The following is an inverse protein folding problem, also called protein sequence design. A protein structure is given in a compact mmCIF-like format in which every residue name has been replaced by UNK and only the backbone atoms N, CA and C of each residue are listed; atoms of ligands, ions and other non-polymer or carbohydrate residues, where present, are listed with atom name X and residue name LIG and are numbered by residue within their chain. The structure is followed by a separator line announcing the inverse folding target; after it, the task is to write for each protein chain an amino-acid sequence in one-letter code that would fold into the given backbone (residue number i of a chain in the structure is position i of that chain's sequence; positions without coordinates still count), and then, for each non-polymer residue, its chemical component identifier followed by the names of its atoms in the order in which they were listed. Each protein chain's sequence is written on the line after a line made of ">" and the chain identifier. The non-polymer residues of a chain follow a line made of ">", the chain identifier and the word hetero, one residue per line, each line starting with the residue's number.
data_IF_657259569941
#
_entry.id   IF_657259569941
#
_cell.length_a   1.000
_cell.length_b   1.000
_cell.length_c   1.000
_cell.angle_alpha   90.00
_cell.angle_beta   90.00
_cell.angle_gamma   90.00
#
_symmetry.space_group_name_H-M   'P 1'
#
loop_
_entity.id
_entity.type
_entity.pdbx_description
1 polymer ?
#
# COMPACT_ATOMS: atom_id res chain seq x y z
N UNK A 1 -12.90 22.00 -16.57
CA UNK A 1 -13.38 20.49 -15.66
C UNK A 1 -14.08 19.54 -16.59
N UNK A 2 -13.51 18.39 -16.38
CA UNK A 2 -13.99 17.17 -16.49
C UNK A 2 -14.16 15.96 -15.78
N UNK A 3 -15.42 15.33 -16.00
CA UNK A 3 -15.83 14.16 -15.06
C UNK A 3 -15.48 12.35 -15.67
N UNK A 4 -15.31 11.87 -14.65
CA UNK A 4 -15.11 10.54 -15.41
C UNK A 4 -15.86 9.35 -14.24
N UNK A 5 -16.60 8.53 -14.67
CA UNK A 5 -17.82 7.71 -14.27
C UNK A 5 -16.95 6.05 -14.54
N UNK A 6 -17.11 5.56 -13.23
CA UNK A 6 -16.67 3.85 -13.45
C UNK A 6 -17.36 3.45 -12.47
N UNK A 7 -18.00 1.69 -12.95
CA UNK A 7 -18.66 1.35 -12.40
C UNK A 7 -17.79 -0.28 -11.88
N UNK A 8 -18.19 -0.72 -10.95
CA UNK A 8 -17.51 -2.06 -10.63
C UNK A 8 -18.38 -2.59 -9.15
N UNK A 9 -18.90 -4.34 -9.42
CA UNK A 9 -19.33 -4.82 -8.65
C UNK A 9 -18.85 -5.39 -7.41
N UNK A 10 -19.06 -5.25 -6.75
CA UNK A 10 -18.18 -5.50 -5.19
C UNK A 10 -19.15 -7.33 -5.12
N UNK A 11 -18.51 -8.05 -4.68
CA UNK A 11 -18.97 -9.17 -4.39
C UNK A 11 -19.53 -9.38 -2.82
N UNK A 12 -20.66 -10.14 -2.93
CA UNK A 12 -21.42 -10.32 -1.65
C UNK A 12 -20.35 -11.47 -0.16
N UNK A 13 -19.77 -12.24 -1.04
CA UNK A 13 -18.69 -13.12 -0.78
C UNK A 13 -17.37 -12.25 0.01
N UNK A 14 -17.24 -10.89 -0.37
CA UNK A 14 -16.19 -10.45 -0.09
C UNK A 14 -16.25 -9.40 1.15
N UNK A 15 -17.58 -9.60 1.73
CA UNK A 15 -17.97 -8.46 3.20
C UNK A 15 -16.73 -9.18 4.03
N UNK A 16 -16.77 -8.18 4.60
CA UNK A 16 -15.32 -7.57 5.67
C UNK A 16 -14.13 -7.59 5.14
N UNK A 17 -13.29 -7.74 3.55
CA UNK A 17 -12.72 -7.32 3.40
C UNK A 17 -12.67 -6.05 2.77
N UNK A 18 -11.24 -4.63 2.89
CA UNK A 18 -11.41 -4.18 2.23
C UNK A 18 -10.85 -3.05 0.97
N UNK A 19 -11.77 -2.26 0.51
CA UNK A 19 -11.74 -1.76 -0.52
C UNK A 19 -11.28 -0.31 -0.77
N UNK A 20 -10.14 -0.65 -1.38
CA UNK A 20 -9.15 0.96 -1.71
C UNK A 20 -8.98 1.03 -3.25
N UNK A 21 -8.80 2.36 -3.67
CA UNK A 21 -8.96 3.19 -4.90
C UNK A 21 -7.53 3.82 -5.00
N UNK A 22 -6.49 3.24 -5.75
CA UNK A 22 -5.71 4.02 -5.72
C UNK A 22 -5.20 5.01 -7.27
N UNK A 23 -5.21 6.07 -6.91
CA UNK A 23 -4.45 7.08 -8.47
C UNK A 23 -3.19 7.07 -8.42
N UNK A 24 -2.26 6.86 -9.42
CA UNK A 24 -1.36 7.00 -9.62
C UNK A 24 -1.57 8.32 -10.31
N UNK A 25 -1.89 9.13 -10.27
CA UNK A 25 -2.03 10.33 -10.91
C UNK A 25 -3.36 10.87 -11.60
N UNK A 26 -3.82 12.53 -10.95
CA UNK A 26 -4.63 13.19 -11.57
C UNK A 26 -4.42 14.82 -11.40
N UNK A 27 -4.75 15.08 -12.78
CA UNK A 27 -4.36 16.45 -12.97
C UNK A 27 -5.56 17.29 -13.16
N UNK A 28 -5.89 18.43 -12.47
CA UNK A 28 -5.45 18.60 -10.70
C UNK A 28 -7.08 18.85 -10.26
N UNK A 29 -6.65 19.77 -8.97
CA UNK A 29 -8.02 19.72 -8.05
C UNK A 29 -8.85 18.34 -8.53
N UNK A 30 -8.92 17.19 -7.96
CA UNK A 30 -9.94 15.92 -8.28
C UNK A 30 -10.40 16.01 -7.07
N UNK A 31 -11.56 15.40 -7.24
CA UNK A 31 -12.86 15.03 -6.03
C UNK A 31 -13.00 14.02 -6.39
N UNK A 32 -12.97 12.61 -5.49
CA UNK A 32 -13.45 11.33 -5.44
C UNK A 32 -14.59 11.15 -5.06
N UNK A 33 -15.54 10.83 -5.92
CA UNK A 33 -16.53 10.03 -4.82
C UNK A 33 -17.19 8.71 -5.42
N UNK A 34 -17.50 7.95 -4.14
CA UNK A 34 -18.28 7.02 -4.42
C UNK A 34 -19.44 6.55 -3.79
N UNK A 35 -20.52 6.10 -5.06
CA UNK A 35 -21.99 6.11 -4.45
C UNK A 35 -22.70 7.12 -3.91
N UNK A 36 -22.14 8.26 -4.72
CA UNK A 36 -22.32 9.90 -4.46
C UNK A 36 -21.68 10.54 -2.99
N UNK A 37 -20.90 9.65 -2.03
CA UNK A 37 -20.20 9.98 -0.91
C UNK A 37 -19.08 11.14 -1.70
N UNK A 38 -18.37 12.11 -1.02
CA UNK A 38 -17.26 12.41 -1.46
C UNK A 38 -16.05 11.91 -0.49
N UNK A 39 -15.48 11.22 -0.98
CA UNK A 39 -14.17 10.57 -0.32
C UNK A 39 -13.28 11.50 0.22
N UNK A 40 -12.88 12.61 -0.81
CA UNK A 40 -11.89 13.67 -0.53
C UNK A 40 -11.51 14.57 -1.96
N UNK A 41 -10.95 15.89 -1.93
CA UNK A 41 -10.11 16.70 -2.78
C UNK A 41 -8.61 16.36 -2.56
N UNK A 42 -8.31 16.29 -3.89
CA UNK A 42 -6.60 16.31 -3.97
C UNK A 42 -6.29 17.46 -5.15
N UNK A 43 -5.56 18.82 -4.39
CA UNK A 43 -5.69 19.71 -5.20
C UNK A 43 -4.21 19.55 -6.37
N UNK A 44 -3.11 19.12 -6.21
CA UNK A 44 -1.72 18.91 -6.26
C UNK A 44 -2.18 17.67 -7.60
N UNK A 45 -1.46 17.79 -8.59
CA UNK A 45 -1.97 16.81 -10.10
C UNK A 45 -0.69 15.49 -10.04
N UNK A 46 0.99 16.00 -9.41
CA UNK A 46 1.51 15.37 -9.49
C UNK A 46 2.45 14.27 -7.93
N UNK A 47 1.36 13.65 -7.42
CA UNK A 47 1.62 12.97 -6.18
C UNK A 47 0.22 11.83 -6.98
N UNK A 48 0.46 10.18 -6.20
CA UNK A 48 -0.24 9.24 -5.88
C UNK A 48 -0.74 9.56 -5.06
N UNK A 49 -2.17 9.33 -4.81
CA UNK A 49 -2.87 9.35 -3.29
C UNK A 49 -4.42 8.15 -3.99
N UNK A 50 -5.00 7.91 -2.46
CA UNK A 50 -5.42 6.72 -2.15
C UNK A 50 -7.01 6.56 -1.15
N UNK A 51 -7.95 6.28 -1.33
CA UNK A 51 -9.01 6.05 -0.85
C UNK A 51 -9.38 5.14 -0.52
N UNK A 52 -10.01 4.83 0.99
CA UNK A 52 -10.82 4.02 1.53
C UNK A 52 -12.12 3.67 0.96
N UNK A 53 -12.56 2.47 0.27
CA UNK A 53 -13.85 2.98 -0.30
C UNK A 53 -15.08 1.93 1.15
N UNK A 54 -14.18 1.30 1.58
CA UNK A 54 -15.18 -0.06 2.20
C UNK A 54 -16.70 0.49 2.89
N UNK A 55 -16.04 1.78 3.68
CA UNK A 55 -18.09 2.24 3.96
C UNK A 55 -18.93 2.98 3.24
N UNK A 56 -18.43 2.87 2.40
CA UNK A 56 -19.28 3.31 1.36
C UNK A 56 -20.09 1.84 0.34
N UNK A 57 -19.18 0.76 0.20
CA UNK A 57 -19.35 -0.17 -0.18
C UNK A 57 -20.91 -1.14 -0.57
N UNK A 58 -21.58 -1.42 -1.63
CA UNK A 58 -22.62 -1.79 -1.44
C UNK A 58 -22.33 -3.48 -2.09
N UNK A 59 -22.41 -4.59 -1.29
CA UNK A 59 -22.28 -5.64 -1.21
C UNK A 59 -23.12 -6.49 -1.79
N UNK A 60 -22.58 -7.05 -2.78
CA UNK A 60 -23.51 -7.78 -3.94
C UNK A 60 -24.39 -7.14 -5.42
N UNK A 61 -23.65 -5.71 -5.17
CA UNK A 61 -25.05 -4.83 -6.02
C UNK A 61 -23.43 -3.78 -6.87
N UNK A 62 -23.94 -3.42 -7.77
CA UNK A 62 -23.31 -2.20 -8.28
C UNK A 62 -22.91 -0.74 -7.94
N UNK A 63 -21.52 -0.77 -7.87
CA UNK A 63 -20.79 0.31 -7.05
C UNK A 63 -20.77 1.68 -8.04
N UNK A 64 -20.64 2.82 -7.72
CA UNK A 64 -20.44 3.77 -8.51
C UNK A 64 -19.09 4.93 -8.09
N UNK A 65 -17.80 4.55 -8.96
CA UNK A 65 -16.81 5.70 -8.28
C UNK A 65 -17.12 6.89 -9.79
N UNK A 66 -17.33 8.43 -9.44
CA UNK A 66 -17.02 9.35 -10.17
C UNK A 66 -15.79 10.15 -9.82
N UNK A 67 -15.32 10.95 -10.51
CA UNK A 67 -13.73 11.76 -9.99
C UNK A 67 -14.54 12.87 -10.81
N UNK A 68 -14.26 14.29 -10.71
CA UNK A 68 -14.59 15.41 -10.87
C UNK A 68 -12.90 15.61 -11.00
N UNK A 69 -12.47 16.78 -12.10
CA UNK A 69 -11.29 16.86 -11.98
C UNK A 69 -11.71 18.90 -12.37
N UNK A 70 -10.82 19.66 -12.01
CA UNK A 70 -10.85 20.81 -12.05
C UNK A 70 -9.73 21.58 -12.61
N UNK A 71 -9.46 21.90 -13.96
CA UNK A 71 -8.35 22.47 -13.51
C UNK A 71 -8.74 24.04 -14.64
N UNK A 72 -9.48 24.80 -14.21
CA UNK A 72 -10.27 25.89 -14.96
C UNK A 72 -9.37 26.84 -14.80
N UNK A 73 -8.54 27.23 -13.97
CA UNK A 73 -7.46 28.53 -13.42
C UNK A 73 -6.79 28.56 -14.39
N UNK A 74 -6.20 29.63 -14.42
CA UNK A 74 -5.56 30.23 -15.56
C UNK A 74 -4.59 31.20 -15.44
N UNK A 75 -3.59 31.51 -15.77
CA UNK A 75 -2.59 30.56 -16.68
C UNK A 75 -1.92 29.56 -15.73
N UNK A 76 -1.75 28.81 -16.64
CA UNK A 76 -1.56 27.80 -16.35
C UNK A 76 0.60 27.68 -16.21
N UNK A 77 1.02 27.22 -15.64
CA UNK A 77 2.68 27.05 -15.72
C UNK A 77 3.13 26.86 -17.38
N UNK A 78 4.49 26.79 -17.39
CA UNK A 78 5.21 27.03 -18.41
C UNK A 78 5.26 25.90 -19.80
N UNK A 79 4.49 24.77 -19.48
CA UNK A 79 4.65 23.95 -19.80
C UNK A 79 2.40 23.42 -20.22
N UNK A 80 2.48 22.19 -21.08
CA UNK A 80 1.09 21.96 -21.32
C UNK A 80 0.48 21.22 -20.33
N UNK A 81 -0.10 21.53 -19.64
CA UNK A 81 -1.21 20.75 -18.55
C UNK A 81 -2.71 20.13 -19.25
N UNK A 82 -2.70 18.78 -18.73
CA UNK A 82 -3.63 17.84 -19.79
C UNK A 82 -4.50 18.46 -18.46
N UNK A 83 -5.68 17.79 -18.62
CA UNK A 83 -6.53 17.69 -17.24
C UNK A 83 -7.69 16.14 -17.34
N UNK A 84 -7.46 15.70 -16.49
CA UNK A 84 -7.78 14.25 -16.15
C UNK A 84 -7.04 13.52 -15.20
N UNK A 85 -7.47 12.33 -15.39
CA UNK A 85 -6.92 11.12 -15.32
C UNK A 85 -5.68 10.49 -16.19
N UNK A 86 -4.20 10.66 -16.07
CA UNK A 86 -3.59 10.66 -16.61
C UNK A 86 -2.55 9.17 -16.40
N UNK A 87 -2.59 9.17 -15.53
CA UNK A 87 -1.95 7.58 -14.96
C UNK A 87 -3.25 5.96 -14.59
N UNK A 88 -2.34 5.12 -14.06
CA UNK A 88 -3.39 4.23 -13.65
C UNK A 88 -4.09 4.57 -12.38
N UNK A 89 -5.36 3.90 -12.58
CA UNK A 89 -6.04 3.49 -11.50
C UNK A 89 -6.29 2.19 -10.77
N UNK A 90 -6.09 1.91 -9.67
CA UNK A 90 -5.90 0.60 -9.28
C UNK A 90 -7.15 0.59 -8.43
N UNK A 91 -8.19 -0.41 -8.27
CA UNK A 91 -9.09 -1.12 -7.24
C UNK A 91 -8.54 -2.30 -6.65
N UNK A 92 -8.05 -1.80 -5.19
CA UNK A 92 -7.37 -3.10 -4.38
C UNK A 92 -8.39 -3.69 -3.56
N UNK A 93 -8.58 -4.81 -3.67
CA UNK A 93 -9.48 -5.45 -2.15
C UNK A 93 -8.34 -6.53 -1.60
N UNK A 94 -8.41 -5.98 -0.15
CA UNK A 94 -7.51 -6.54 0.99
C UNK A 94 -8.26 -7.35 1.67
N UNK A 95 -7.61 -7.98 2.41
CA UNK A 95 -7.88 -8.54 4.07
C UNK A 95 -7.69 -7.69 5.16
N UNK A 96 -8.48 -7.25 6.20
CA UNK A 96 -8.52 -6.66 6.97
C UNK A 96 -6.72 -6.37 7.60
N UNK A 97 -6.07 -7.40 8.04
CA UNK A 97 -5.01 -7.75 8.03
C UNK A 97 -4.28 -8.01 6.84
N UNK A 98 -3.16 -7.20 6.06
CA UNK A 98 -2.68 -6.94 5.05
C UNK A 98 -1.01 -6.05 5.39
N UNK A 99 -0.70 -6.61 3.81
CA UNK A 99 0.76 -5.45 4.20
C UNK A 99 0.43 -3.72 3.91
N UNK A 100 0.81 -3.19 4.23
CA UNK A 100 0.52 -1.79 3.92
C UNK A 100 1.06 -0.96 2.66
N UNK A 101 0.18 -0.22 1.47
CA UNK A 101 0.70 0.11 0.54
C UNK A 101 2.04 1.08 0.75
N UNK A 102 2.70 0.32 -0.30
CA UNK A 102 3.83 0.64 -0.43
C UNK A 102 4.83 0.12 1.02
N UNK A 103 4.25 -0.85 1.47
CA UNK A 103 4.88 -0.73 2.89
C UNK A 103 5.94 -2.02 3.30
N UNK A 104 6.73 -2.36 1.89
CA UNK A 104 8.12 -2.86 1.86
C UNK A 104 9.07 -2.32 1.57
N UNK A 105 10.20 -1.78 2.10
CA UNK A 105 11.27 -1.29 2.08
C UNK A 105 12.66 -1.81 1.85
N UNK A 106 12.80 -2.11 1.02
CA UNK A 106 14.33 -3.20 0.74
C UNK A 106 15.64 -2.35 0.92
N UNK A 107 16.66 -2.47 1.19
CA UNK A 107 17.66 -2.02 1.06
C UNK A 107 19.02 -2.89 1.16
N UNK A 108 20.14 -2.93 0.04
CA UNK A 108 21.11 -3.72 -0.07
C UNK A 108 22.24 -3.26 0.75
N UNK A 109 22.67 -3.68 1.52
CA UNK A 109 24.33 -3.54 2.61
C UNK A 109 25.13 -4.41 2.06
N UNK A 110 26.36 -4.16 2.57
CA UNK A 110 27.18 -4.78 2.36
C UNK A 110 27.54 -5.75 0.71
N UNK A 111 27.41 -5.14 -0.10
CA UNK A 111 27.27 -5.45 -1.51
C UNK A 111 28.44 -5.77 -2.04
N UNK A 112 28.57 -6.95 -2.50
CA UNK A 112 30.05 -7.40 -3.19
C UNK A 112 29.67 -8.23 -4.36
N UNK A 113 30.39 -8.50 -5.13
CA UNK A 113 30.44 -9.69 -6.05
C UNK A 113 29.68 -11.07 -5.77
N UNK A 114 30.53 -11.18 -4.48
CA UNK A 114 30.71 -12.79 -3.74
C UNK A 114 29.13 -12.54 -2.66
N UNK A 115 28.55 -11.74 -2.32
CA UNK A 115 27.54 -11.46 -1.33
C UNK A 115 26.62 -10.10 -1.16
N UNK A 116 25.16 -10.23 -0.43
CA UNK A 116 25.04 -9.17 -0.51
C UNK A 116 24.26 -9.39 0.87
N UNK A 117 23.74 -8.23 2.25
CA UNK A 117 22.77 -8.27 2.89
C UNK A 117 21.71 -7.56 2.09
N UNK A 118 20.37 -7.70 2.30
CA UNK A 118 19.10 -6.96 2.28
C UNK A 118 18.41 -7.23 3.54
N UNK A 119 18.54 -5.88 3.75
CA UNK A 119 17.25 -5.39 4.92
C UNK A 119 15.90 -5.17 3.96
N UNK A 120 14.94 -5.76 4.99
CA UNK A 120 13.60 -5.51 4.69
C UNK A 120 12.97 -5.09 5.81
N UNK A 121 12.22 -3.97 5.29
CA UNK A 121 11.01 -3.33 6.68
C UNK A 121 9.81 -3.36 6.00
N UNK A 122 8.85 -4.21 6.63
CA UNK A 122 7.69 -4.21 5.76
C UNK A 122 6.76 -3.92 7.01
N UNK A 123 5.86 -2.93 6.94
CA UNK A 123 4.44 -2.42 7.47
C UNK A 123 3.72 -3.26 7.29
N UNK A 124 2.59 -3.60 8.34
CA UNK A 124 1.44 -4.47 8.55
C UNK A 124 0.64 -3.45 8.85
N UNK A 125 -0.93 -3.62 8.87
CA UNK A 125 -1.71 -2.98 8.68
C UNK A 125 -3.24 -3.96 9.34
N UNK A 126 -3.83 -3.53 10.48
CA UNK A 126 -4.65 -4.67 10.84
C UNK A 126 -6.12 -3.15 11.26
N UNK A 127 -6.80 -3.45 9.78
CA UNK A 127 -8.00 -2.72 9.86
C UNK A 127 -8.85 -3.23 10.42
N UNK A 128 -10.15 -2.30 11.49
CA UNK A 128 -11.27 -3.51 11.82
C UNK A 128 -11.90 -1.56 12.00
N UNK A 129 -13.49 -2.38 11.64
CA UNK A 129 -14.38 -1.12 11.62
C UNK A 129 -14.42 -0.60 13.01
N UNK A 130 -13.99 0.35 13.37
CA UNK A 130 -14.16 0.35 15.02
C UNK A 130 -15.99 1.24 14.91
N UNK A 131 -17.12 0.15 15.52
CA UNK A 131 -18.25 0.87 15.51
C UNK A 131 -18.52 1.60 16.34
N UNK A 132 -18.52 3.37 15.96
CA UNK A 132 -18.65 4.57 16.84
C UNK A 132 -20.29 4.31 17.30
N UNK A 133 -21.33 3.28 17.33
CA UNK A 133 -22.35 3.25 17.77
C UNK A 133 -22.66 3.41 19.05
N UNK A 134 -22.78 4.22 19.66
CA UNK A 134 -23.00 4.63 21.40
C UNK A 134 -22.07 5.04 22.12
N UNK A 135 -21.42 6.77 21.96
CA UNK A 135 -20.86 7.31 22.40
C UNK A 135 -21.81 8.30 22.38
N UNK A 136 -22.50 8.53 24.22
CA UNK A 136 -23.64 9.40 24.51
C UNK A 136 -22.90 10.58 24.78
N UNK A 137 -23.38 11.70 24.35
CA UNK A 137 -22.80 12.94 25.24
C UNK A 137 -23.07 13.24 26.51
N UNK A 138 -22.91 13.32 27.21
CA UNK A 138 -23.65 13.76 28.66
C UNK A 138 -23.69 14.99 29.00
N UNK A 139 -24.78 15.47 29.98
CA UNK A 139 -25.14 17.01 29.91
C UNK A 139 -24.02 17.92 30.25
N UNK A 140 -22.69 16.81 30.74
CA UNK A 140 -21.36 17.91 31.25
C UNK A 140 -20.32 17.99 30.31
N UNK A 141 -20.53 17.37 29.05
CA UNK A 141 -19.89 17.13 27.67
C UNK A 141 -18.84 15.77 27.59
N UNK A 142 -18.83 15.25 28.48
CA UNK A 142 -18.10 14.06 28.65
C UNK A 142 -19.10 13.21 27.82
N UNK A 143 -18.42 12.37 27.24
CA UNK A 143 -18.71 10.93 26.73
C UNK A 143 -18.94 9.73 26.90
N UNK A 144 -19.68 8.87 27.26
CA UNK A 144 -19.81 7.73 27.74
C UNK A 144 -19.65 6.82 26.36
N UNK A 145 -18.78 5.89 26.31
CA UNK A 145 -18.90 5.28 25.55
C UNK A 145 -19.72 3.66 26.02
N UNK A 146 -20.42 3.06 25.33
CA UNK A 146 -21.05 1.86 25.88
C UNK A 146 -20.48 0.79 24.96
N UNK A 147 -19.76 -0.11 25.29
CA UNK A 147 -19.46 -1.61 24.91
C UNK A 147 -19.01 -1.33 23.50
N UNK A 148 -17.71 -1.24 23.63
CA UNK A 148 -16.13 -1.33 23.29
C UNK A 148 -16.26 -2.91 22.93
N UNK A 149 -16.75 -3.73 21.41
CA UNK A 149 -16.26 -5.02 20.86
C UNK A 149 -14.72 -4.77 21.58
N UNK A 150 -14.42 -5.57 22.08
CA UNK A 150 -12.90 -6.20 22.09
C UNK A 150 -12.58 -6.98 20.93
N UNK A 151 -11.80 -5.84 20.13
CA UNK A 151 -11.27 -6.18 18.87
C UNK A 151 -9.92 -7.57 19.38
N UNK A 152 -10.34 -8.61 18.63
CA UNK A 152 -9.18 -9.14 19.50
C UNK A 152 -7.71 -9.05 18.61
N UNK A 153 -6.65 -9.00 19.32
CA UNK A 153 -5.08 -8.88 18.82
C UNK A 153 -4.92 -10.22 17.96
N UNK A 154 -4.10 -10.07 16.74
CA UNK A 154 -3.87 -11.46 15.79
C UNK A 154 -2.70 -11.35 15.66
N UNK A 155 -2.04 -12.71 15.94
CA UNK A 155 -0.69 -13.24 15.73
C UNK A 155 -1.03 -14.05 14.34
N UNK A 156 0.67 -13.26 13.14
CA UNK A 156 0.84 -13.18 12.26
C UNK A 156 2.19 -14.45 12.30
N UNK A 157 2.65 -14.62 11.04
CA UNK A 157 3.75 -15.32 10.63
C UNK A 157 4.10 -14.11 8.97
N UNK A 158 4.93 -13.52 8.90
CA UNK A 158 5.71 -12.72 7.90
C UNK A 158 6.62 -13.44 7.32
N UNK A 159 6.70 -14.38 6.29
CA UNK A 159 7.77 -14.72 5.09
C UNK A 159 8.15 -14.44 4.56
N UNK A 160 8.90 -13.07 4.21
CA UNK A 160 9.63 -12.30 3.34
C UNK A 160 10.86 -13.85 2.28
N UNK A 161 10.30 -13.99 0.95
CA UNK A 161 11.18 -14.49 0.27
C UNK A 161 12.11 -13.80 -0.88
N UNK A 162 13.28 -13.53 -1.28
CA UNK A 162 13.96 -13.00 -2.61
C UNK A 162 13.80 -13.82 -3.75
N UNK A 163 12.66 -13.28 -4.52
CA UNK A 163 12.92 -14.39 -5.85
C UNK A 163 14.17 -13.65 -6.99
N UNK A 164 14.46 -14.76 -7.73
CA UNK A 164 15.09 -14.13 -8.99
C UNK A 164 14.66 -13.82 -10.18
N UNK A 165 15.38 -13.31 -11.14
CA UNK A 165 13.96 -13.01 -12.36
C UNK A 165 13.95 -14.66 -13.40
N UNK A 166 14.31 -15.85 -12.88
CA UNK A 166 13.57 -16.89 -13.32
C UNK A 166 12.47 -17.45 -12.49
N UNK A 167 12.39 -17.08 -11.50
CA UNK A 167 11.67 -17.27 -10.47
C UNK A 167 12.05 -18.17 -9.02
N UNK A 168 12.99 -18.95 -9.24
CA UNK A 168 13.80 -18.85 -7.96
C UNK A 168 13.55 -18.59 -6.46
N UNK A 169 13.23 -19.17 -5.43
CA UNK A 169 13.50 -18.63 -4.48
C UNK A 169 14.78 -18.41 -4.11
N UNK A 170 16.19 -17.39 -3.97
CA UNK A 170 17.02 -17.48 -3.32
C UNK A 170 17.41 -17.38 -2.38
N UNK A 171 16.59 -16.90 -1.26
CA UNK A 171 16.79 -16.49 -0.03
C UNK A 171 15.52 -15.96 0.87
N UNK A 172 15.35 -16.34 1.76
CA UNK A 172 13.99 -15.95 2.75
C UNK A 172 14.68 -15.71 4.24
N UNK A 173 13.28 -15.38 4.87
CA UNK A 173 13.38 -14.93 6.12
C UNK A 173 11.96 -15.26 6.53
N UNK A 174 12.02 -15.61 7.69
CA UNK A 174 10.73 -15.62 8.61
C UNK A 174 10.25 -15.00 9.83
N UNK A 175 9.54 -14.16 10.23
CA UNK A 175 9.00 -13.38 11.48
C UNK A 175 8.16 -13.43 11.69
N UNK A 176 7.56 -13.67 12.81
CA UNK A 176 6.44 -13.36 14.21
C UNK A 176 6.25 -12.07 14.81
N UNK A 177 4.84 -11.60 14.57
CA UNK A 177 3.91 -10.33 14.89
C UNK A 177 3.00 -10.50 16.10
N UNK A 178 2.44 -9.75 17.19
CA UNK A 178 1.13 -9.85 17.18
C UNK A 178 0.90 -8.30 16.77
N UNK A 179 -0.66 -8.53 15.92
CA UNK A 179 -1.12 -6.87 15.70
C UNK A 179 -2.27 -6.65 16.61
N UNK A 180 -2.19 -5.38 16.25
CA UNK A 180 -3.20 -4.42 17.58
C UNK A 180 -3.86 -4.03 16.28
N UNK A 181 -5.55 -3.96 16.36
CA UNK A 181 -6.05 -2.95 15.33
C UNK A 181 -6.21 -1.43 15.57
N UNK A 182 -6.11 -1.17 14.36
CA UNK A 182 -5.93 0.36 13.82
C UNK A 182 -4.28 1.33 14.07
N UNK A 183 -3.67 0.00 14.88
CA UNK A 183 -2.24 0.12 14.97
C UNK A 183 -1.30 -0.08 13.83
N UNK A 184 -0.61 0.55 13.21
CA UNK A 184 1.03 -0.29 12.50
C UNK A 184 1.51 -0.92 12.93
N UNK A 185 2.23 -1.74 12.55
CA UNK A 185 2.91 -2.43 13.13
C UNK A 185 4.23 -2.57 11.91
N UNK A 186 5.71 -2.32 12.28
CA UNK A 186 6.76 -2.48 11.48
C UNK A 186 7.56 -3.86 11.83
N UNK A 187 8.08 -4.89 10.73
CA UNK A 187 9.00 -5.77 11.28
C UNK A 187 9.81 -5.31 10.16
N UNK A 188 11.05 -5.98 10.96
CA UNK A 188 12.48 -5.91 10.17
C UNK A 188 13.25 -7.58 9.59
N UNK A 189 13.24 -8.01 8.95
CA UNK A 189 14.00 -8.91 8.27
C UNK A 189 15.42 -8.91 7.64
N UNK A 190 15.99 -9.73 7.70
CA UNK A 190 17.42 -9.56 6.52
C UNK A 190 17.55 -11.34 5.86
N UNK A 191 18.06 -10.92 4.59
CA UNK A 191 18.34 -11.98 4.12
C UNK A 191 19.84 -11.98 3.34
N UNK A 192 20.85 -12.71 3.93
CA UNK A 192 22.30 -12.68 2.94
C UNK A 192 21.79 -13.45 1.50
N UNK A 193 22.22 -12.99 0.34
CA UNK A 193 22.42 -13.27 -0.72
C UNK A 193 23.96 -13.60 -1.59
N UNK A 194 24.26 -14.99 -1.37
CA UNK A 194 25.49 -15.55 -2.52
C UNK A 194 25.94 -14.95 -3.47
N UNK A 195 26.86 -14.86 -4.30
CA UNK A 195 26.98 -14.22 -5.53
C UNK A 195 25.80 -13.72 -6.19
N UNK A 196 25.62 -12.72 -5.58
CA UNK A 196 24.18 -11.85 -6.22
C UNK A 196 24.59 -11.31 -7.85
N UNK A 197 23.46 -11.39 -8.62
CA UNK A 197 23.58 -10.85 -10.23
C UNK A 197 23.38 -9.06 -9.41
N UNK A 198 24.20 -8.29 -9.72
CA UNK A 198 24.27 -7.05 -9.32
C UNK A 198 23.63 -5.97 -10.30
N UNK A 199 22.46 -5.28 -9.90
CA UNK A 199 21.95 -4.29 -10.74
C UNK A 199 23.23 -3.24 -11.08
N UNK A 200 23.09 -3.21 -12.65
CA UNK A 200 23.87 -2.07 -13.29
C UNK A 200 23.07 -1.23 -14.30
N UNK A 201 23.51 -0.28 -14.88
CA UNK A 201 22.54 0.85 -16.27
C UNK A 201 22.46 -0.48 -17.14
N UNK A 202 23.97 -0.96 -17.88
CA UNK A 202 24.18 -1.96 -18.43
C UNK A 202 23.36 -3.32 -18.70
N UNK A 203 23.27 -3.55 -17.44
CA UNK A 203 22.54 -4.94 -16.64
C UNK A 203 21.45 -4.53 -15.82
N UNK A 204 20.32 -4.28 -15.73
CA UNK A 204 19.17 -3.87 -14.77
C UNK A 204 18.57 -5.46 -14.20
N UNK A 205 19.40 -5.99 -13.84
CA UNK A 205 19.14 -7.43 -13.31
C UNK A 205 18.11 -6.48 -11.87
N UNK A 206 16.91 -7.23 -12.11
CA UNK A 206 15.49 -7.46 -10.97
C UNK A 206 15.31 -8.56 -10.22
N UNK A 207 15.57 -8.72 -8.86
CA UNK A 207 14.81 -8.94 -8.03
C UNK A 207 13.62 -8.69 -7.33
N UNK A 208 12.94 -9.64 -7.02
CA UNK A 208 11.50 -9.95 -6.50
C UNK A 208 11.22 -10.12 -4.70
N UNK A 209 11.07 -9.26 -4.11
CA UNK A 209 10.93 -9.44 -2.57
C UNK A 209 9.13 -10.15 -2.44
N UNK A 210 8.97 -11.03 -2.31
CA UNK A 210 7.65 -11.85 -2.01
C UNK A 210 7.66 -11.88 -0.24
N UNK A 211 6.33 -10.81 0.12
CA UNK A 211 6.02 -10.98 1.34
C UNK A 211 4.82 -11.57 1.56
N UNK A 212 5.11 -12.29 2.19
CA UNK A 212 3.86 -13.52 2.65
C UNK A 212 3.09 -13.41 4.09
N UNK A 213 2.30 -12.87 4.27
CA UNK A 213 1.99 -12.61 5.44
C UNK A 213 0.17 -13.85 6.12
N UNK A 214 0.86 -14.66 6.92
CA UNK A 214 -0.31 -15.50 7.35
C UNK A 214 -0.86 -15.06 8.39
N UNK A 215 -1.85 -16.05 9.20
CA UNK A 215 -2.38 -16.27 10.27
C UNK A 215 -1.68 -17.30 10.95
N UNK A 216 -1.13 -16.94 11.95
CA UNK A 216 0.03 -18.33 12.72
C UNK A 216 -1.20 -19.27 13.42
N UNK A 217 -2.12 -19.16 13.50
CA UNK A 217 -2.91 -20.33 14.19
C UNK A 217 -3.11 -21.30 13.26
N UNK A 218 -3.87 -20.41 12.37
CA UNK A 218 -4.74 -21.29 11.03
C UNK A 218 -3.56 -21.80 9.85
N UNK A 219 -2.66 -20.93 9.65
CA UNK A 219 -2.05 -21.29 8.81
C UNK A 219 -1.98 -20.09 7.71
N UNK A 220 -3.65 -19.85 6.98
CA UNK A 220 -4.21 -19.07 5.97
C UNK A 220 -2.83 -17.85 5.60
N UNK A 221 -3.44 -17.47 4.55
CA UNK A 221 -2.44 -16.05 3.83
C UNK A 221 -3.53 -15.61 3.80
N UNK A 222 -3.22 -14.34 4.12
CA UNK A 222 -4.05 -13.25 4.65
C UNK A 222 -3.81 -12.40 3.86
N UNK A 223 -2.50 -12.45 3.21
CA UNK A 223 -1.48 -11.52 1.96
C UNK A 223 -0.72 -11.97 1.11
N UNK A 224 -0.29 -11.09 0.35
CA UNK A 224 0.94 -11.57 -0.49
C UNK A 224 1.34 -10.09 -1.48
N UNK A 225 2.21 -9.20 -1.05
CA UNK A 225 2.88 -8.10 -1.20
C UNK A 225 3.89 -8.44 -2.03
N UNK A 226 4.28 -7.65 -3.23
CA UNK A 226 5.45 -8.16 -3.92
C UNK A 226 6.48 -6.72 -4.69
N UNK A 227 7.78 -6.84 -4.09
CA UNK A 227 8.46 -5.65 -4.13
C UNK A 227 9.47 -5.74 -4.70
N UNK A 228 9.58 -5.23 -6.32
CA UNK A 228 10.89 -5.15 -6.84
C UNK A 228 12.17 -5.03 -6.59
N UNK A 229 13.20 -5.04 -6.43
CA UNK A 229 14.53 -4.59 -5.82
C UNK A 229 15.79 -5.07 -6.45
N UNK A 230 16.61 -3.81 -7.35
CA UNK A 230 17.98 -4.03 -7.20
C UNK A 230 18.81 -4.28 -6.69
N UNK A 231 19.87 -4.91 -6.86
CA UNK A 231 21.04 -4.75 -5.54
C UNK A 231 22.17 -4.31 -5.81
N UNK A 232 22.38 -3.17 -5.43
CA UNK A 232 23.27 -1.88 -5.96
C UNK A 232 23.92 -1.43 -4.81
N UNK A 233 25.09 -0.90 -4.93
CA UNK A 233 25.26 0.34 -4.10
C UNK A 233 25.65 1.71 -4.85
N UNK A 234 25.65 2.70 -4.08
CA UNK A 234 25.69 4.51 -4.61
C UNK A 234 26.50 5.06 -3.85
N UNK A 235 27.06 5.84 -4.32
CA UNK A 235 27.95 7.00 -3.23
C UNK A 235 27.99 8.13 -3.77
N UNK A 236 27.98 9.10 -2.82
CA UNK A 236 28.16 10.56 -3.41
C UNK A 236 29.54 10.76 -2.72
N UNK A 237 30.21 11.38 -4.10
CA UNK A 237 31.40 11.48 -3.68
C UNK A 237 31.93 13.43 -3.80
N UNK A 238 32.58 14.06 -2.97
CA UNK A 238 32.79 15.44 -3.28
C UNK A 238 33.35 15.75 -4.19
N UNK A 239 34.22 15.31 -5.11
CA UNK A 239 35.14 15.54 -5.81
C UNK A 239 34.55 14.69 -7.15
N UNK A 240 34.14 13.64 -7.62
CA UNK A 240 33.73 13.25 -8.30
C UNK A 240 32.07 12.72 -8.54
N UNK A 241 31.38 13.40 -7.38
CA UNK A 241 29.54 13.40 -7.73
C UNK A 241 29.27 12.42 -7.56
N UNK A 242 28.16 11.59 -8.00
CA UNK A 242 27.42 11.01 -7.85
C UNK A 242 27.90 9.50 -8.62
N UNK A 243 27.83 8.13 -7.75
CA UNK A 243 28.89 7.33 -8.34
C UNK A 243 27.96 5.90 -8.07
N UNK A 244 27.82 5.45 -8.99
CA UNK A 244 26.73 4.27 -9.19
C UNK A 244 28.06 3.15 -9.24
#
# INVERSE_FOLDING_TARGET
>A
TSSDLKTFTADKADEGKRYRIDFDGVYMNSTVYINGHELGTRPYGYISFSYDLTPYIKWGEKNVIAVRVDNAEQPNSRWYSGCGIYRNVWLTKLNPVHVAQWGTYVTAEEVSKNSARLKIRTSLQYDVEMQTEDSVQQADGTYVVFDSEIIPLIDVVLQSRLVDADGHVVGEAVSEAQLMPVAPAEMEQEIELKNPNLWSIDAPYMYKVESILKNKETGEVLDRYYTPTGIRTFRFDAQKGFIL
#
